data_IF_152606516785
#
_entry.id   IF_152606516785
#
_cell.length_a   1.000
_cell.length_b   1.000
_cell.length_c   1.000
_cell.angle_alpha   90.00
_cell.angle_beta   90.00
_cell.angle_gamma   90.00
#
_symmetry.space_group_name_H-M   'P 1'
#
loop_
_entity.id
_entity.type
_entity.pdbx_description
1 polymer ?
#
# COMPACT_ATOMS: atom_id res chain seq x y z
N UNK A 1 -20.46 -8.63 2.21
CA UNK A 1 -19.79 -9.13 3.63
C UNK A 1 -19.07 -9.91 3.04
N UNK A 2 -17.82 -10.39 3.47
CA UNK A 2 -17.08 -11.33 2.80
C UNK A 2 -16.16 -11.78 4.24
N UNK A 3 -16.59 -13.27 4.65
CA UNK A 3 -15.96 -13.47 6.24
C UNK A 3 -14.43 -13.82 5.49
N UNK A 4 -13.92 -13.37 6.98
CA UNK A 4 -12.27 -13.69 6.96
C UNK A 4 -12.46 -15.21 7.74
N UNK A 5 -11.37 -15.94 6.80
CA UNK A 5 -11.41 -17.12 6.69
C UNK A 5 -10.35 -17.65 7.62
N UNK A 6 -8.84 -16.76 7.96
CA UNK A 6 -8.44 -16.88 8.56
C UNK A 6 -7.11 -15.73 9.21
N UNK A 7 -7.05 -15.57 10.63
CA UNK A 7 -6.54 -14.65 11.09
C UNK A 7 -5.06 -15.40 11.58
N UNK A 8 -4.08 -14.77 11.11
CA UNK A 8 -2.67 -15.38 11.67
C UNK A 8 -2.02 -14.14 12.51
N UNK A 9 -0.99 -14.24 13.44
CA UNK A 9 -0.73 -13.26 13.62
C UNK A 9 0.84 -13.57 14.60
N UNK A 10 1.60 -12.86 13.37
CA UNK A 10 3.35 -13.06 14.14
C UNK A 10 4.29 -12.00 14.86
N UNK A 11 4.83 -12.41 16.16
CA UNK A 11 5.29 -11.84 16.38
C UNK A 11 6.78 -11.14 16.21
N UNK A 12 6.71 -9.82 15.52
CA UNK A 12 8.40 -9.73 14.97
C UNK A 12 8.95 -8.93 16.12
N UNK A 13 10.33 -9.70 16.26
CA UNK A 13 11.01 -9.19 16.99
C UNK A 13 12.35 -8.21 16.63
N UNK A 14 12.79 -7.25 17.27
CA UNK A 14 13.56 -6.24 16.77
C UNK A 14 15.12 -6.85 16.91
N UNK A 15 15.18 -7.84 17.07
CA UNK A 15 16.78 -8.60 16.93
C UNK A 15 17.35 -8.70 15.23
N UNK A 16 16.44 -9.09 14.20
CA UNK A 16 16.48 -9.00 12.91
C UNK A 16 16.80 -7.86 12.17
N UNK A 17 17.34 -7.72 11.35
CA UNK A 17 17.22 -6.40 10.32
C UNK A 17 16.05 -6.27 9.65
N UNK A 18 14.82 -6.55 10.15
CA UNK A 18 13.22 -6.33 10.02
C UNK A 18 13.05 -4.52 10.46
N UNK A 19 12.79 -4.57 9.22
CA UNK A 19 12.08 -3.06 8.94
C UNK A 19 10.55 -3.32 9.01
N UNK A 20 9.85 -2.07 9.00
CA UNK A 20 8.26 -1.65 8.15
C UNK A 20 8.55 -0.50 7.93
N UNK A 21 7.16 -0.48 6.67
CA UNK A 21 7.07 0.97 5.92
C UNK A 21 6.28 1.52 7.37
N UNK A 22 7.18 2.61 7.19
CA UNK A 22 6.14 3.93 7.91
C UNK A 22 5.12 5.23 7.21
N UNK A 23 3.82 4.82 7.23
CA UNK A 23 3.20 5.93 6.67
C UNK A 23 2.57 6.66 7.47
N UNK A 24 3.09 8.06 7.25
CA UNK A 24 2.54 9.00 8.50
C UNK A 24 1.01 8.96 7.63
N UNK A 25 0.01 9.83 9.17
CA UNK A 25 -1.23 10.32 9.20
C UNK A 25 -1.34 11.00 7.68
N UNK A 26 -2.44 10.89 7.21
CA UNK A 26 -2.55 11.98 6.02
C UNK A 26 -1.92 11.82 4.37
N UNK A 27 -0.87 11.22 4.82
CA UNK A 27 -0.03 11.39 3.57
C UNK A 27 -1.13 10.32 2.53
N UNK A 28 -1.10 9.48 2.60
CA UNK A 28 -2.34 8.49 1.61
C UNK A 28 -4.13 8.66 2.17
N UNK A 29 -4.46 9.80 2.49
CA UNK A 29 -5.58 10.00 3.13
C UNK A 29 -5.73 9.26 4.08
N UNK A 30 -5.04 8.09 5.06
CA UNK A 30 -5.30 7.95 6.45
C UNK A 30 -5.59 8.88 7.35
N UNK A 31 -5.92 8.48 8.31
CA UNK A 31 -6.50 9.12 9.17
C UNK A 31 -5.40 8.75 10.47
N UNK A 32 -4.78 8.23 10.62
CA UNK A 32 -3.39 7.32 11.50
C UNK A 32 -2.06 6.97 10.96
N UNK A 33 -0.57 7.01 11.58
CA UNK A 33 0.36 6.20 11.49
C UNK A 33 0.37 4.89 11.14
N UNK A 34 0.46 4.63 10.10
CA UNK A 34 0.34 3.01 9.45
C UNK A 34 1.63 2.32 9.72
N UNK A 35 2.02 0.83 10.21
CA UNK A 35 3.02 0.32 10.04
C UNK A 35 2.58 -0.54 8.89
N UNK A 36 3.76 -0.46 7.63
CA UNK A 36 3.15 -1.81 6.76
C UNK A 36 4.72 -2.99 6.84
N UNK A 37 4.65 -4.17 6.48
CA UNK A 37 5.68 -4.68 5.82
C UNK A 37 5.89 -4.35 4.53
N UNK A 38 7.09 -4.67 3.76
CA UNK A 38 7.37 -4.35 2.81
C UNK A 38 7.02 -4.97 1.47
N UNK A 39 6.30 -6.19 1.84
CA UNK A 39 6.11 -6.61 0.36
C UNK A 39 3.90 -6.67 0.38
N UNK A 40 3.53 -6.04 1.63
CA UNK A 40 1.86 -5.59 1.81
C UNK A 40 1.72 -4.95 0.84
N UNK A 41 0.62 -5.19 0.05
CA UNK A 41 0.01 -4.35 -1.52
C UNK A 41 -0.64 -3.68 -0.87
N UNK A 42 -1.02 -2.49 -1.28
CA UNK A 42 -1.68 -0.98 -1.23
C UNK A 42 -2.27 -0.93 -2.87
N UNK A 43 -3.63 -0.50 -2.41
CA UNK A 43 -4.83 0.08 -3.41
C UNK A 43 -3.98 1.65 -3.34
N UNK A 44 -3.80 2.08 -4.86
CA UNK A 44 -3.71 3.43 -5.08
C UNK A 44 -4.67 3.90 -5.73
N UNK A 45 -5.34 5.10 -5.57
CA UNK A 45 -6.20 5.71 -6.81
C UNK A 45 -5.98 7.01 -6.95
N UNK A 46 -5.56 6.34 -8.74
CA UNK A 46 -4.87 7.71 -8.91
C UNK A 46 -5.38 8.04 -10.69
N UNK A 47 -5.30 9.79 -10.93
CA UNK A 47 -6.03 9.69 -12.49
C UNK A 47 -4.20 9.55 -12.58
N UNK A 48 -3.05 9.79 -12.36
CA UNK A 48 -2.24 9.54 -13.48
C UNK A 48 -2.13 7.92 -13.08
N UNK A 49 -2.45 7.43 -12.40
CA UNK A 49 -2.43 5.76 -12.40
C UNK A 49 -3.23 5.15 -13.56
N UNK A 50 -4.38 6.12 -13.92
CA UNK A 50 -5.03 6.05 -15.15
C UNK A 50 -4.69 6.11 -16.58
N UNK A 51 -3.64 7.29 -16.65
CA UNK A 51 -2.96 7.71 -17.86
C UNK A 51 -1.57 7.02 -17.86
N UNK A 52 -1.09 6.06 -16.73
CA UNK A 52 -0.45 5.45 -17.57
C UNK A 52 -0.33 3.98 -17.56
N UNK A 53 -1.60 3.15 -16.67
CA UNK A 53 -1.92 2.37 -16.81
C UNK A 53 -2.79 1.59 -17.39
N UNK A 54 -3.88 2.43 -18.15
CA UNK A 54 -5.22 2.07 -18.21
C UNK A 54 -6.35 1.79 -17.18
N UNK A 55 -5.83 2.15 -15.48
CA UNK A 55 -6.75 1.82 -14.45
C UNK A 55 -6.49 2.39 -13.64
N UNK A 56 -7.78 2.99 -12.98
CA UNK A 56 -7.58 4.20 -12.18
C UNK A 56 -7.12 3.85 -10.66
N UNK A 57 -7.16 2.65 -10.13
CA UNK A 57 -6.61 1.87 -8.75
C UNK A 57 -5.50 0.92 -9.32
N UNK A 58 -4.52 0.93 -8.59
CA UNK A 58 -3.96 0.07 -9.01
C UNK A 58 -2.90 -0.54 -7.60
N UNK A 59 -2.25 -1.82 -7.29
CA UNK A 59 -1.86 -2.57 -5.92
C UNK A 59 -0.36 -2.48 -6.72
N UNK A 60 0.10 -2.02 -5.79
CA UNK A 60 1.79 -1.68 -5.29
C UNK A 60 2.12 -1.67 -4.09
N UNK A 61 3.48 -2.56 -3.75
CA UNK A 61 3.72 -3.33 -2.70
C UNK A 61 4.12 -2.24 -1.60
N UNK A 62 3.97 -2.05 -0.40
CA UNK A 62 4.34 -1.06 0.55
C UNK A 62 6.03 -0.02 0.21
N UNK A 63 7.03 -0.98 0.01
CA UNK A 63 8.03 -0.53 -0.12
C UNK A 63 8.41 0.25 -1.18
N UNK A 64 7.07 0.63 -2.23
CA UNK A 64 7.10 1.06 -3.58
C UNK A 64 6.75 2.70 -3.30
N UNK A 65 5.88 2.81 -1.90
CA UNK A 65 5.64 4.27 -1.77
C UNK A 65 6.82 4.91 -0.38
N UNK A 66 8.39 4.31 -0.23
CA UNK A 66 9.07 5.36 0.47
C UNK A 66 9.33 6.45 -0.53
N UNK A 67 9.78 7.39 0.18
CA UNK A 67 9.96 8.51 -0.13
C UNK A 67 9.17 9.29 -0.57
N UNK A 68 7.70 8.67 -1.04
CA UNK A 68 6.38 9.94 -0.79
C UNK A 68 6.15 10.38 0.59
N UNK A 69 5.60 11.84 0.51
CA UNK A 69 5.36 12.32 1.79
C UNK A 69 5.36 12.25 2.93
N UNK A 70 6.80 11.52 2.96
CA UNK A 70 7.18 11.48 4.39
C UNK A 70 7.23 9.98 4.76
N UNK A 71 6.86 9.16 3.78
CA UNK A 71 6.89 7.46 3.88
C UNK A 71 8.39 6.78 4.17
N UNK A 72 8.56 6.24 4.86
CA UNK A 72 10.30 6.06 5.07
C UNK A 72 10.01 4.42 5.31
N UNK A 73 11.32 3.40 5.39
CA UNK A 73 11.49 2.57 5.91
C UNK A 73 12.01 2.64 6.84
N UNK A 74 11.78 2.19 8.08
CA UNK A 74 12.43 2.42 9.31
C UNK A 74 12.36 1.10 10.21
N UNK A 75 13.56 1.13 11.24
CA UNK A 75 13.64 -0.09 12.32
C UNK A 75 12.37 -0.70 13.11
N UNK A 76 12.22 -1.95 13.49
CA UNK A 76 11.30 -2.27 14.91
C UNK A 76 10.87 -1.67 15.55
N UNK A 77 9.97 -0.46 16.12
CA UNK A 77 10.32 0.49 17.36
C UNK A 77 10.14 -0.58 18.72
N UNK A 78 10.32 -1.78 18.30
CA UNK A 78 10.19 -2.85 19.48
C UNK A 78 9.38 -4.03 18.83
N UNK A 79 9.13 -4.80 20.17
CA UNK A 79 8.22 -6.00 19.58
C UNK A 79 7.04 -5.71 18.81
N UNK A 80 6.83 -6.07 17.44
CA UNK A 80 4.98 -5.75 16.94
C UNK A 80 4.85 -7.26 17.04
N UNK A 81 3.23 -7.22 16.64
CA UNK A 81 2.66 -8.37 16.51
C UNK A 81 1.92 -7.91 14.75
N UNK A 82 2.18 -8.56 13.70
CA UNK A 82 1.98 -8.59 12.57
C UNK A 82 0.50 -9.19 12.46
N UNK A 83 -0.75 -8.98 12.22
CA UNK A 83 -1.93 -9.54 11.81
C UNK A 83 -1.83 -9.72 10.10
N UNK A 84 -2.16 -10.71 9.53
CA UNK A 84 -2.76 -10.88 8.25
C UNK A 84 -3.56 -11.78 8.55
N UNK A 85 -4.86 -11.34 7.41
CA UNK A 85 -5.79 -11.94 7.32
C UNK A 85 -6.03 -12.19 5.65
N UNK A 86 -7.32 -13.50 5.82
CA UNK A 86 -7.45 -13.94 3.93
C UNK A 86 -8.84 -14.58 4.20
N UNK A 87 -8.83 -14.56 2.86
CA UNK A 87 -10.02 -14.48 2.69
C UNK A 87 -10.68 -16.24 1.69
N UNK A 88 -11.65 -16.17 1.46
CA UNK A 88 -11.83 -17.20 0.37
C UNK A 88 -11.15 -16.89 -1.48
N UNK A 89 -11.47 -15.55 -1.32
CA UNK A 89 -10.53 -15.10 -2.76
C UNK A 89 -9.72 -14.01 -2.26
N UNK A 90 -8.69 -13.37 -3.38
CA UNK A 90 -8.02 -12.03 -3.14
C UNK A 90 -9.10 -11.07 -2.68
N UNK A 91 -9.02 -10.27 -2.23
CA UNK A 91 -9.78 -9.43 -1.28
C UNK A 91 -9.01 -7.98 -1.21
N UNK A 92 -9.52 -6.54 -1.55
CA UNK A 92 -9.21 -5.04 -0.90
C UNK A 92 -9.65 -4.95 0.31
N UNK A 93 -9.19 -4.47 1.10
CA UNK A 93 -10.29 -4.55 2.23
C UNK A 93 -10.34 -2.83 2.85
N UNK A 94 -10.83 -2.33 3.52
CA UNK A 94 -10.37 -0.86 4.18
C UNK A 94 -9.80 -0.73 5.39
N UNK A 95 -8.83 -0.94 5.46
CA UNK A 95 -8.10 -0.81 7.18
C UNK A 95 -8.79 0.23 7.93
N UNK A 96 -8.71 0.28 9.56
CA UNK A 96 -9.50 1.32 10.22
C UNK A 96 -8.90 2.47 10.17
N UNK A 97 -7.49 2.53 9.77
CA UNK A 97 -6.86 3.96 9.19
C UNK A 97 -7.39 4.62 7.99
N UNK A 98 -7.80 3.88 7.33
CA UNK A 98 -8.25 4.46 5.74
C UNK A 98 -7.75 3.96 4.99
N UNK A 99 -6.45 3.61 4.57
CA UNK A 99 -5.95 2.95 3.82
C UNK A 99 -6.64 1.33 2.80
N UNK A 100 -6.63 1.09 1.86
CA UNK A 100 -6.70 0.03 1.22
C UNK A 100 -5.83 -0.93 0.95
N UNK A 101 -5.86 -1.87 1.47
CA UNK A 101 -4.57 -3.42 1.80
C UNK A 101 -5.33 -4.21 0.93
N UNK A 102 -4.42 -5.00 -0.01
CA UNK A 102 -4.85 -6.27 -0.10
C UNK A 102 -4.64 -7.39 0.61
N UNK A 103 -5.32 -8.30 1.08
CA UNK A 103 -5.11 -9.34 1.43
C UNK A 103 -5.55 -10.77 0.07
N UNK A 104 -4.76 -11.53 0.54
CA UNK A 104 -4.53 -12.93 -0.13
C UNK A 104 -5.72 -14.08 0.46
N UNK A 105 -5.89 -14.57 -0.58
CA UNK A 105 -6.91 -15.76 -0.35
C UNK A 105 -6.06 -17.15 0.49
N UNK A 106 -6.86 -17.95 1.02
CA UNK A 106 -6.55 -19.13 1.60
C UNK A 106 -5.66 -20.30 0.84
N UNK A 107 -5.70 -20.06 -0.18
CA UNK A 107 -5.76 -20.79 -1.29
C UNK A 107 -3.80 -20.43 -1.75
N UNK A 108 -3.82 -18.82 -1.05
CA UNK A 108 -2.52 -18.76 -1.19
C UNK A 108 -1.51 -18.75 -2.42
N UNK A 109 -2.45 -17.90 -3.45
CA UNK A 109 -1.20 -17.36 -4.54
C UNK A 109 -0.52 -15.85 -4.11
N UNK A 110 0.84 -16.07 -4.03
CA UNK A 110 1.33 -14.83 -3.75
C UNK A 110 1.24 -13.97 -5.21
N UNK A 111 0.68 -13.22 -4.74
CA UNK A 111 0.02 -11.40 -5.91
C UNK A 111 1.70 -11.18 -5.79
N UNK A 112 1.91 -11.68 -7.61
CA UNK A 112 3.22 -11.13 -8.16
C UNK A 112 3.27 -9.98 -9.06
N UNK A 113 3.93 -9.33 -9.07
CA UNK A 113 3.79 -7.66 -10.14
C UNK A 113 3.66 -8.67 -11.81
N UNK A 114 2.92 -8.09 -12.44
CA UNK A 114 2.17 -8.15 -13.43
C UNK A 114 1.14 -9.30 -13.89
N UNK A 115 1.01 -9.73 -12.59
CA UNK A 115 -0.75 -10.19 -12.38
C UNK A 115 -1.52 -9.08 -12.36
N UNK A 116 -2.71 -9.54 -12.56
CA UNK A 116 -3.84 -8.88 -12.03
C UNK A 116 -4.82 -9.82 -10.89
N UNK A 117 -4.94 -9.01 -10.25
CA UNK A 117 -5.75 -8.99 -9.41
C UNK A 117 -7.02 -9.00 -9.46
N UNK A 118 -8.37 -9.96 -9.86
CA UNK A 118 -9.18 -9.61 -10.26
C UNK A 118 -8.51 -8.23 -11.80
N UNK A 119 -9.65 -7.31 -11.20
CA UNK A 119 -9.44 -6.32 -12.72
C UNK A 119 -8.31 -5.04 -12.49
N UNK A 120 -7.55 -5.25 -10.87
CA UNK A 120 -6.73 -4.60 -10.80
C UNK A 120 -5.10 -4.81 -11.08
N UNK A 121 -4.06 -4.17 -11.62
CA UNK A 121 -3.06 -4.40 -12.39
C UNK A 121 -2.61 -4.52 -11.07
N UNK A 122 -1.41 -5.39 -10.82
CA UNK A 122 0.00 -5.63 -9.86
C UNK A 122 1.40 -4.88 -10.57
N UNK A 123 1.67 -4.14 -9.89
CA UNK A 123 3.32 -3.33 -10.44
C UNK A 123 4.10 -3.44 -9.27
N UNK A 124 5.34 -3.71 -9.61
CA UNK A 124 6.35 -4.09 -8.53
C UNK A 124 6.32 -2.73 -8.44
N UNK A 125 8.12 -2.51 -7.42
CA UNK A 125 8.47 -1.36 -6.27
C UNK A 125 8.84 -0.98 -7.53
N UNK A 126 10.00 -0.75 -8.25
CA UNK A 126 10.59 0.15 -9.11
C UNK A 126 8.91 0.96 -10.14
N UNK A 127 8.38 0.65 -10.57
CA UNK A 127 7.21 1.19 -11.12
C UNK A 127 6.18 1.53 -10.18
N UNK A 128 6.19 0.99 -9.56
CA UNK A 128 5.22 1.89 -8.34
C UNK A 128 5.97 3.42 -7.66
N UNK A 129 7.33 3.07 -7.56
CA UNK A 129 8.16 4.41 -7.33
C UNK A 129 7.98 5.09 -8.35
N UNK A 130 8.15 4.95 -9.67
CA UNK A 130 7.80 5.90 -10.92
C UNK A 130 6.48 6.58 -10.79
N UNK A 131 5.53 5.81 -10.15
CA UNK A 131 4.15 6.32 -10.40
C UNK A 131 4.04 7.35 -9.40
N UNK A 132 4.40 6.80 -7.98
CA UNK A 132 4.22 7.79 -6.72
C UNK A 132 5.22 8.76 -6.83
N UNK A 133 5.87 8.91 -7.53
CA UNK A 133 6.82 10.19 -8.33
C UNK A 133 5.88 11.15 -9.28
N UNK A 134 5.25 10.79 -10.32
CA UNK A 134 4.33 11.51 -11.08
C UNK A 134 3.33 12.13 -10.06
N UNK A 135 2.57 11.06 -8.99
CA UNK A 135 1.51 11.73 -7.96
C UNK A 135 2.29 12.91 -7.08
N UNK A 136 3.54 12.52 -7.18
CA UNK A 136 4.15 14.24 -6.24
C UNK A 136 4.22 15.09 -6.85
N UNK A 137 4.43 14.94 -8.19
CA UNK A 137 4.90 16.04 -9.11
C UNK A 137 3.85 16.86 -9.30
N UNK A 138 2.15 16.22 -9.72
CA UNK A 138 1.38 16.27 -10.35
C UNK A 138 0.38 17.24 -9.09
N UNK A 139 0.63 16.64 -7.75
CA UNK A 139 0.21 17.59 -6.71
C UNK A 139 0.79 18.80 -6.15
N UNK A 140 1.98 19.36 -6.46
CA UNK A 140 3.23 20.33 -6.38
C UNK A 140 2.74 21.42 -7.47
N UNK A 141 2.63 20.56 -9.00
CA UNK A 141 2.16 21.25 -10.25
C UNK A 141 0.02 22.00 -9.58
N UNK A 142 -0.45 21.04 -9.02
CA UNK A 142 -2.00 21.98 -8.70
C UNK A 142 -1.92 22.46 -7.42
N UNK A 143 -0.81 22.92 -6.65
CA UNK A 143 -0.78 23.47 -5.50
C UNK A 143 -0.32 25.16 -5.54
N UNK A 144 0.20 24.99 -7.23
CA UNK A 144 0.65 26.21 -8.31
C UNK A 144 -0.47 27.23 -8.95
N UNK A 145 -1.21 26.43 -9.25
CA UNK A 145 -2.36 27.13 -9.97
C UNK A 145 -3.24 28.12 -8.96
N UNK A 146 -3.27 29.49 -9.39
CA UNK A 146 -3.95 30.32 -8.66
C UNK A 146 -5.39 30.38 -8.61
N UNK A 147 -5.58 30.15 -7.15
CA UNK A 147 -6.99 29.76 -6.88
C UNK A 147 -7.76 31.06 -7.47
N UNK A 148 -8.55 30.33 -8.69
CA UNK A 148 -9.54 31.40 -9.01
C UNK A 148 -10.46 32.04 -8.53
N UNK A 149 -10.79 33.56 -8.35
CA UNK A 149 -11.15 34.38 -7.05
C UNK A 149 -12.54 33.92 -7.82
#
# INVERSE_FOLDING_TARGET
FRPVLSVQSERLQPFADEHLIRVPAGVLNNCGTVWLRDGQFVLIRSVHAAAVLDAEAVLLPAAALTGYGGIKRVPLPGSVTAITLRFAEDEVIFAASGLCLHCASVAGSAVEPGADCGYLPVIGVDRGRDLMALIGAGALNTADLPRAA
#
